data_IF_000455822950
#
_entry.id   IF_000455822950
#
_cell.length_a   1.000
_cell.length_b   1.000
_cell.length_c   1.000
_cell.angle_alpha   90.00
_cell.angle_beta   90.00
_cell.angle_gamma   90.00
#
_symmetry.space_group_name_H-M   'P 1'
#
loop_
_entity.id
_entity.type
_entity.pdbx_description
1 polymer ?
#
# COMPACT_ATOMS: atom_id res chain seq x y z
N UNK A 1 14.13 63.22 33.66
CA UNK A 1 12.47 62.61 34.55
C UNK A 1 12.77 61.39 34.32
N UNK A 2 12.52 60.34 35.55
CA UNK A 2 11.87 59.75 35.90
C UNK A 2 10.45 59.69 35.71
N UNK A 3 10.17 58.41 36.29
CA UNK A 3 8.90 57.44 36.35
C UNK A 3 8.83 56.14 35.27
N UNK A 4 8.92 55.41 35.65
CA UNK A 4 8.63 53.85 36.59
C UNK A 4 7.04 53.62 36.44
N UNK A 5 6.82 52.67 36.12
CA UNK A 5 5.37 52.36 36.60
C UNK A 5 5.46 50.94 36.37
N UNK A 6 5.60 50.27 36.97
CA UNK A 6 5.20 48.72 37.67
C UNK A 6 3.88 48.58 37.37
N UNK A 7 3.77 46.65 37.52
CA UNK A 7 2.73 45.97 37.82
C UNK A 7 1.07 46.24 37.66
N UNK A 8 0.53 45.34 37.62
CA UNK A 8 -0.88 44.83 37.47
C UNK A 8 -1.03 43.62 37.87
N UNK A 9 -0.58 42.81 39.10
CA UNK A 9 -1.13 41.68 39.13
C UNK A 9 -2.05 41.50 39.78
N UNK A 10 -2.88 40.57 39.64
CA UNK A 10 -4.32 40.16 39.94
C UNK A 10 -4.67 39.05 39.79
N UNK A 11 -4.39 37.92 41.03
CA UNK A 11 -4.51 36.88 41.03
C UNK A 11 -6.33 36.39 41.91
N UNK A 12 -7.62 35.82 41.22
CA UNK A 12 -8.43 35.56 42.08
C UNK A 12 -8.61 34.13 41.13
N UNK A 13 -8.72 32.72 41.44
CA UNK A 13 -8.82 32.07 43.28
C UNK A 13 -10.21 31.53 43.33
N UNK A 14 -10.55 30.51 42.90
CA UNK A 14 -11.33 29.35 43.63
C UNK A 14 -11.34 27.86 42.89
N UNK A 15 -10.83 26.97 43.01
CA UNK A 15 -11.22 26.23 44.83
C UNK A 15 -12.40 25.36 44.80
N UNK A 16 -12.59 24.47 44.00
CA UNK A 16 -13.64 22.79 44.45
C UNK A 16 -13.03 22.03 43.55
N UNK A 17 -12.40 20.80 44.13
CA UNK A 17 -12.52 19.41 45.11
C UNK A 17 -13.84 19.12 44.85
N UNK A 18 -13.00 17.71 44.82
CA UNK A 18 -14.16 16.45 45.09
C UNK A 18 -14.86 15.89 43.80
N UNK A 19 -14.35 14.65 43.15
CA UNK A 19 -15.13 13.69 43.18
C UNK A 19 -14.32 12.49 42.74
N UNK A 20 -13.82 11.55 43.54
CA UNK A 20 -12.90 10.22 42.92
C UNK A 20 -14.33 9.64 42.52
N UNK A 21 -14.54 8.97 41.57
CA UNK A 21 -15.27 7.72 41.48
C UNK A 21 -14.48 6.89 40.64
N UNK A 22 -13.13 5.69 41.06
CA UNK A 22 -13.03 4.92 40.53
C UNK A 22 -13.89 3.35 39.79
N UNK A 23 -14.33 3.17 39.36
CA UNK A 23 -15.54 2.10 38.22
C UNK A 23 -14.70 1.82 37.43
N UNK A 24 -13.51 0.53 38.39
CA UNK A 24 -13.36 -0.36 37.44
C UNK A 24 -14.15 -1.60 37.33
N UNK A 25 -14.71 -1.72 36.29
CA UNK A 25 -15.40 -3.17 36.03
C UNK A 25 -15.31 -3.35 34.89
N UNK A 26 -14.67 -4.26 34.03
CA UNK A 26 -15.04 -5.42 33.88
C UNK A 26 -15.31 -5.30 32.03
N UNK A 27 -13.79 -5.82 31.07
CA UNK A 27 -14.03 -6.33 29.89
C UNK A 27 -14.76 -7.62 29.43
N UNK A 28 -15.74 -7.12 28.65
CA UNK A 28 -16.54 -8.00 27.90
C UNK A 28 -16.79 -8.37 26.47
N UNK A 29 -15.35 -9.11 26.20
CA UNK A 29 -15.28 -9.15 24.98
C UNK A 29 -17.07 -9.95 23.95
N UNK A 30 -17.29 -9.77 22.86
CA UNK A 30 -18.31 -10.12 22.21
C UNK A 30 -18.27 -11.02 22.09
N UNK A 31 -18.73 -12.76 21.99
CA UNK A 31 -18.78 -13.76 22.24
C UNK A 31 -18.88 -14.06 20.40
N UNK A 32 -17.91 -14.87 19.46
CA UNK A 32 -18.23 -15.27 18.76
C UNK A 32 -19.45 -16.49 18.00
N UNK A 33 -20.04 -16.12 17.57
CA UNK A 33 -21.63 -16.80 17.13
C UNK A 33 -21.26 -17.57 15.78
N UNK A 34 -20.52 -18.50 16.05
CA UNK A 34 -20.48 -19.80 14.76
C UNK A 34 -21.96 -20.57 15.13
N UNK A 35 -22.45 -20.89 13.47
CA UNK A 35 -23.33 -21.62 13.51
C UNK A 35 -22.87 -23.18 13.43
N UNK A 36 -23.50 -24.36 13.14
CA UNK A 36 -22.60 -25.23 13.12
C UNK A 36 -23.01 -26.03 11.85
N UNK A 37 -22.19 -26.83 11.08
CA UNK A 37 -22.29 -27.55 9.92
C UNK A 37 -21.78 -28.74 10.05
N UNK A 38 -22.29 -29.80 9.44
CA UNK A 38 -22.50 -31.01 10.37
C UNK A 38 -21.94 -32.25 9.63
N UNK A 39 -20.34 -32.17 10.01
CA UNK A 39 -19.50 -33.87 10.00
C UNK A 39 -18.82 -34.35 10.90
N UNK A 40 -19.60 -35.32 11.56
CA UNK A 40 -19.05 -35.88 12.67
C UNK A 40 -17.55 -36.59 12.46
N UNK A 41 -16.55 -36.77 13.11
CA UNK A 41 -16.10 -37.99 13.25
C UNK A 41 -16.18 -39.46 13.40
N UNK A 42 -16.71 -40.08 12.72
CA UNK A 42 -15.94 -41.44 13.13
C UNK A 42 -15.00 -42.45 13.77
N UNK A 43 -14.78 -42.97 14.74
CA UNK A 43 -13.45 -43.75 15.10
C UNK A 43 -13.08 -44.96 14.46
N UNK A 44 -12.22 -45.16 14.12
CA UNK A 44 -11.34 -46.25 14.10
C UNK A 44 -10.62 -46.96 14.76
N UNK A 45 -10.13 -47.96 15.36
CA UNK A 45 -9.07 -48.80 16.06
C UNK A 45 -9.52 -50.03 15.24
N UNK A 46 -8.19 -50.70 16.10
CA UNK A 46 -7.08 -51.26 15.08
C UNK A 46 -7.43 -52.81 15.19
N UNK A 47 -7.27 -53.30 14.14
CA UNK A 47 -6.66 -54.75 13.23
C UNK A 47 -5.00 -55.25 12.87
N UNK A 48 -4.80 -56.19 13.81
CA UNK A 48 -3.20 -56.88 13.29
C UNK A 48 -3.24 -57.54 12.32
N UNK A 49 -2.19 -58.06 12.34
CA UNK A 49 -1.49 -58.61 11.41
C UNK A 49 -1.21 -60.42 11.19
N UNK A 50 -1.21 -60.45 9.84
CA UNK A 50 -0.72 -62.09 9.61
C UNK A 50 -1.61 -63.09 8.79
N UNK A 51 -1.05 -64.13 8.23
CA UNK A 51 0.05 -64.64 7.05
C UNK A 51 -0.38 -64.97 6.26
N UNK A 52 1.35 -64.78 4.96
CA UNK A 52 1.03 -65.93 3.87
C UNK A 52 2.16 -66.56 3.65
N UNK A 53 2.39 -67.61 3.61
CA UNK A 53 2.87 -69.06 3.54
C UNK A 53 3.58 -69.20 2.59
N UNK A 54 4.57 -69.98 1.60
CA UNK A 54 5.03 -70.38 0.35
C UNK A 54 4.38 -72.14 -0.51
N UNK A 55 5.16 -71.64 -1.36
CA UNK A 55 5.91 -73.32 -2.63
C UNK A 55 5.21 -72.91 -3.72
N UNK A 56 5.67 -73.84 -4.39
CA UNK A 56 6.81 -74.84 -4.57
C UNK A 56 7.73 -74.88 -6.03
N UNK A 57 9.12 -74.88 -6.04
CA UNK A 57 9.89 -75.88 -6.80
C UNK A 57 9.76 -75.27 -8.65
N UNK A 58 10.69 -75.44 -9.12
CA UNK A 58 10.96 -76.14 -10.57
C UNK A 58 11.06 -75.74 -11.57
N UNK A 59 11.97 -75.24 -12.47
CA UNK A 59 13.37 -75.41 -13.23
C UNK A 59 14.20 -74.79 -13.64
N UNK A 60 15.45 -75.21 -13.07
CA UNK A 60 16.42 -74.29 -14.44
C UNK A 60 16.73 -74.84 -15.38
N UNK A 61 17.46 -74.84 -16.36
CA UNK A 61 18.76 -75.13 -16.72
C UNK A 61 19.70 -73.73 -17.43
N UNK A 62 21.34 -73.95 -17.21
CA UNK A 62 21.56 -72.99 -17.27
C UNK A 62 22.84 -72.75 -19.07
N UNK A 63 22.95 -71.50 -19.97
CA UNK A 63 24.21 -72.05 -20.25
C UNK A 63 24.41 -72.38 -22.10
N UNK A 64 24.55 -72.04 -23.03
CA UNK A 64 26.34 -70.70 -22.51
C UNK A 64 26.53 -69.40 -23.84
N UNK A 65 27.37 -68.69 -23.20
CA UNK A 65 27.72 -67.81 -23.49
C UNK A 65 28.33 -67.44 -24.93
N UNK A 66 28.26 -66.68 -25.43
CA UNK A 66 29.52 -66.31 -26.10
C UNK A 66 28.94 -64.12 -27.14
N UNK A 67 30.10 -64.09 -26.79
CA UNK A 67 30.38 -62.86 -27.21
C UNK A 67 29.66 -61.13 -27.99
N UNK A 68 30.12 -60.20 -27.27
CA UNK A 68 29.42 -58.93 -28.34
C UNK A 68 29.86 -59.15 -29.43
N UNK A 69 28.99 -58.03 -30.55
CA UNK A 69 29.75 -56.58 -30.92
C UNK A 69 28.89 -55.25 -31.20
N UNK A 70 29.85 -54.27 -30.81
CA UNK A 70 28.87 -52.89 -30.72
C UNK A 70 27.91 -52.57 -31.95
N UNK A 71 27.02 -51.73 -31.85
CA UNK A 71 26.60 -50.65 -32.52
C UNK A 71 25.52 -49.62 -31.73
N UNK A 72 25.41 -48.93 -32.76
CA UNK A 72 25.53 -47.25 -32.13
C UNK A 72 24.33 -46.55 -31.48
N UNK A 73 25.36 -45.55 -30.74
CA UNK A 73 24.18 -45.03 -29.33
C UNK A 73 23.66 -43.83 -30.82
N UNK A 74 22.38 -43.69 -30.96
CA UNK A 74 21.25 -42.91 -31.31
C UNK A 74 21.23 -41.54 -30.69
N UNK A 75 21.22 -40.40 -31.31
CA UNK A 75 21.14 -39.12 -30.42
C UNK A 75 19.54 -39.20 -29.54
N UNK A 76 20.41 -39.00 -28.26
CA UNK A 76 19.20 -38.55 -27.09
C UNK A 76 18.82 -37.56 -27.20
N UNK A 77 17.31 -37.02 -27.55
CA UNK A 77 16.63 -35.83 -27.39
C UNK A 77 17.04 -35.24 -26.40
N UNK A 78 17.82 -34.12 -26.46
CA UNK A 78 17.17 -33.36 -25.57
C UNK A 78 16.11 -32.83 -24.80
N UNK A 79 15.84 -33.79 -23.59
CA UNK A 79 15.18 -33.27 -23.08
C UNK A 79 14.79 -31.46 -22.17
N UNK A 80 13.95 -30.80 -22.87
CA UNK A 80 14.14 -29.46 -22.59
C UNK A 80 14.39 -29.21 -21.37
N UNK A 81 15.88 -28.83 -20.52
CA UNK A 81 15.62 -27.85 -18.58
C UNK A 81 14.23 -27.82 -18.35
N UNK A 82 13.47 -27.95 -17.55
CA UNK A 82 12.85 -27.10 -17.05
C UNK A 82 13.44 -25.73 -16.57
N UNK A 83 12.35 -24.98 -16.69
CA UNK A 83 13.22 -23.22 -16.58
C UNK A 83 13.16 -23.39 -15.25
N UNK A 84 14.56 -22.96 -15.08
CA UNK A 84 15.34 -22.64 -13.98
C UNK A 84 14.87 -22.22 -13.12
N UNK A 85 13.85 -22.62 -11.89
CA UNK A 85 13.18 -21.92 -11.04
C UNK A 85 14.58 -21.12 -10.26
N UNK A 86 14.21 -19.61 -10.36
CA UNK A 86 16.13 -19.05 -9.72
C UNK A 86 16.01 -19.70 -8.82
N UNK A 87 17.07 -20.12 -8.51
CA UNK A 87 17.70 -20.60 -7.41
C UNK A 87 17.20 -19.34 -6.36
N UNK A 88 16.41 -19.46 -5.33
CA UNK A 88 16.40 -18.47 -4.26
C UNK A 88 17.91 -18.11 -3.61
N UNK A 89 18.59 -17.59 -3.66
CA UNK A 89 19.63 -17.07 -2.97
C UNK A 89 18.91 -16.55 -1.57
N UNK A 90 20.23 -17.10 -0.49
CA UNK A 90 19.18 -15.76 0.23
C UNK A 90 19.36 -14.25 -0.16
N UNK A 91 18.15 -13.63 -0.17
CA UNK A 91 18.47 -12.28 -0.63
C UNK A 91 18.82 -10.96 0.37
N UNK A 92 20.21 -10.97 0.45
CA UNK A 92 20.52 -9.77 1.70
C UNK A 92 19.40 -8.56 1.83
N UNK A 93 19.54 -8.45 3.04
CA UNK A 93 18.35 -7.07 3.55
C UNK A 93 18.93 -6.13 2.61
N UNK A 94 19.43 -5.70 1.88
CA UNK A 94 19.98 -4.86 1.27
C UNK A 94 19.10 -4.17 -0.21
N UNK A 95 19.29 -3.09 0.02
CA UNK A 95 18.25 -2.48 -1.18
C UNK A 95 19.58 -2.84 -2.58
N UNK A 96 18.56 -3.35 -2.97
CA UNK A 96 19.34 -3.39 -4.35
C UNK A 96 19.34 -2.54 -5.96
N UNK A 97 17.90 -1.94 -5.74
CA UNK A 97 17.42 -1.12 -6.49
C UNK A 97 16.58 -0.09 -6.07
N UNK A 98 15.78 1.41 -6.55
CA UNK A 98 15.12 2.35 -6.35
C UNK A 98 14.58 3.03 -7.89
N UNK A 99 13.66 1.86 -8.31
CA UNK A 99 12.77 2.63 -9.24
C UNK A 99 11.60 3.77 -8.82
N UNK A 100 11.53 4.51 -9.74
CA UNK A 100 10.06 5.55 -9.71
C UNK A 100 9.61 5.01 -10.97
N UNK A 101 8.02 4.75 -10.98
CA UNK A 101 7.72 4.83 -11.59
C UNK A 101 6.10 5.54 -12.22
N UNK A 102 6.01 6.26 -13.21
CA UNK A 102 5.32 6.87 -13.44
C UNK A 102 4.68 8.42 -13.08
N UNK A 103 6.84 8.73 -12.79
CA UNK A 103 6.83 10.38 -12.75
C UNK A 103 7.36 10.76 -14.05
N UNK A 104 6.75 11.79 -14.91
CA UNK A 104 6.53 12.43 -15.88
C UNK A 104 7.61 13.83 -16.01
N UNK A 105 7.21 14.76 -15.43
CA UNK A 105 7.13 16.51 -14.73
C UNK A 105 8.26 16.16 -13.94
N UNK A 106 8.24 15.55 -13.12
CA UNK A 106 9.36 15.56 -12.05
C UNK A 106 10.62 14.82 -12.23
N UNK A 107 11.74 14.55 -12.33
CA UNK A 107 13.01 14.05 -12.70
C UNK A 107 13.37 13.27 -11.50
N UNK A 108 13.41 11.91 -11.91
CA UNK A 108 13.58 10.80 -11.01
C UNK A 108 14.84 10.98 -10.12
N UNK A 109 15.72 11.92 -10.37
CA UNK A 109 17.17 12.35 -9.49
C UNK A 109 16.45 13.14 -8.06
N UNK A 110 15.23 13.92 -8.74
CA UNK A 110 14.93 14.78 -7.67
C UNK A 110 14.26 13.81 -6.57
N UNK A 111 13.56 13.51 -7.19
CA UNK A 111 12.75 12.08 -6.31
C UNK A 111 13.80 11.41 -5.50
N UNK A 112 14.79 10.79 -5.68
CA UNK A 112 15.93 10.32 -5.18
C UNK A 112 16.52 11.24 -4.22
N UNK A 113 16.33 12.40 -4.26
CA UNK A 113 17.31 13.37 -3.54
C UNK A 113 16.24 14.01 -2.31
N UNK A 114 15.09 13.17 -2.02
CA UNK A 114 13.67 13.68 -1.43
C UNK A 114 14.26 12.73 -0.78
N UNK A 115 14.08 11.22 -0.94
CA UNK A 115 13.82 10.02 -0.12
C UNK A 115 15.32 9.87 1.05
N UNK A 116 15.23 8.83 1.80
CA UNK A 116 16.41 9.06 2.44
C UNK A 116 17.19 7.49 2.16
N UNK A 117 15.99 6.80 1.91
CA UNK A 117 16.47 5.07 1.68
C UNK A 117 17.12 5.36 -0.20
N UNK A 118 18.51 4.94 -0.05
CA UNK A 118 19.51 4.50 -1.07
C UNK A 118 19.79 3.06 -2.18
N UNK A 119 20.42 2.94 -2.75
CA UNK A 119 20.92 1.47 -3.36
C UNK A 119 22.38 1.51 -2.31
N UNK A 120 21.99 0.08 -2.08
CA UNK A 120 23.16 -0.20 -0.96
C UNK A 120 22.97 -0.21 0.44
N UNK A 121 21.61 0.51 0.73
CA UNK A 121 21.47 1.05 1.97
C UNK A 121 21.05 -0.70 2.18
N UNK A 122 20.70 -1.08 3.85
CA UNK A 122 20.25 -1.85 4.61
C UNK A 122 17.99 -1.90 4.29
N UNK A 123 17.92 -3.01 4.01
CA UNK A 123 16.27 -2.89 3.96
C UNK A 123 15.37 -2.71 4.79
N UNK A 124 14.81 -1.51 5.29
CA UNK A 124 14.15 -0.80 6.73
C UNK A 124 12.86 -0.12 6.64
N UNK A 125 11.73 -0.85 6.81
CA UNK A 125 10.19 -0.61 6.43
C UNK A 125 9.68 0.39 6.71
N UNK A 126 10.45 1.41 8.01
CA UNK A 126 10.42 2.27 8.33
C UNK A 126 10.44 3.37 8.14
N UNK A 127 11.83 3.17 7.09
CA UNK A 127 12.50 4.33 6.13
C UNK A 127 11.85 4.23 5.01
N UNK A 128 11.34 3.40 4.75
CA UNK A 128 10.30 3.32 3.03
C UNK A 128 9.01 3.83 3.57
N UNK A 129 8.77 3.55 4.90
CA UNK A 129 7.24 4.18 5.19
C UNK A 129 7.53 5.97 5.58
N UNK A 130 8.22 6.50 5.82
CA UNK A 130 9.26 7.57 6.41
C UNK A 130 8.98 8.05 4.53
N UNK A 131 9.73 7.85 3.48
CA UNK A 131 10.25 7.70 2.43
C UNK A 131 8.79 8.77 1.72
N UNK A 132 7.80 7.31 1.77
CA UNK A 132 6.55 7.45 1.29
C UNK A 132 6.10 8.58 1.61
N UNK A 133 5.71 9.08 2.82
CA UNK A 133 5.42 10.40 3.77
C UNK A 133 5.97 11.41 3.04
N UNK A 134 7.18 11.46 2.98
CA UNK A 134 8.04 12.09 2.47
C UNK A 134 7.41 12.88 1.04
N UNK A 135 7.51 11.92 -0.12
CA UNK A 135 6.80 12.08 -1.56
C UNK A 135 5.55 12.52 -1.34
N UNK A 136 4.42 11.93 0.01
CA UNK A 136 3.28 12.28 0.01
C UNK A 136 2.44 13.45 -0.09
N UNK A 137 3.79 14.14 1.12
CA UNK A 137 3.46 15.88 1.73
C UNK A 137 3.93 16.26 0.74
N UNK A 138 5.09 16.51 -0.45
CA UNK A 138 5.59 17.16 -1.37
C UNK A 138 4.24 17.49 -2.16
N UNK A 139 2.80 17.11 -1.85
CA UNK A 139 1.70 17.20 -2.91
C UNK A 139 1.43 17.27 -4.37
N UNK A 140 3.12 16.34 -5.05
CA UNK A 140 2.42 16.65 -6.32
C UNK A 140 1.89 15.05 -7.02
N UNK A 141 1.52 14.00 -6.11
CA UNK A 141 1.09 12.94 -6.60
C UNK A 141 -0.07 13.14 -6.06
N UNK A 142 -1.20 12.26 -6.93
CA UNK A 142 -2.45 11.74 -6.47
C UNK A 142 -2.46 10.41 -5.93
N UNK A 143 -1.62 9.59 -6.36
CA UNK A 143 -1.34 7.94 -5.39
C UNK A 143 0.14 7.80 -5.82
N UNK A 144 0.00 7.40 -4.99
CA UNK A 144 1.67 6.49 -4.29
C UNK A 144 1.41 5.20 -3.75
N UNK A 145 2.08 4.41 -4.78
CA UNK A 145 2.38 2.62 -4.20
C UNK A 145 3.48 2.35 -3.90
N UNK A 146 3.81 1.86 -3.22
CA UNK A 146 5.03 0.64 -2.65
C UNK A 146 5.03 -0.46 -2.97
N UNK A 147 5.59 -0.62 -4.15
CA UNK A 147 5.64 -2.24 -4.53
C UNK A 147 7.32 -2.47 -4.16
N UNK A 148 7.55 -4.07 -3.08
CA UNK A 148 8.47 -4.58 -2.97
C UNK A 148 8.67 -5.66 -3.72
N UNK A 149 9.68 -6.03 -4.26
CA UNK A 149 10.37 -7.13 -5.08
C UNK A 149 11.32 -7.25 -4.92
N UNK A 150 11.79 -9.00 -4.86
CA UNK A 150 12.70 -9.80 -4.98
C UNK A 150 13.53 -9.99 -5.90
N UNK A 151 14.74 -8.93 -5.48
CA UNK A 151 15.93 -8.98 -7.02
C UNK A 151 16.61 -10.09 -6.93
N UNK A 152 17.53 -9.94 -7.81
CA UNK A 152 18.95 -11.23 -7.69
C UNK A 152 19.57 -11.23 -6.40
N UNK A 153 20.19 -10.36 -6.42
CA UNK A 153 21.35 -9.53 -4.74
C UNK A 153 19.98 -8.66 -3.66
N UNK A 154 19.22 -8.25 -3.63
CA UNK A 154 18.39 -7.93 -2.42
C UNK A 154 17.44 -7.22 -3.22
N UNK A 155 16.65 -6.09 -2.16
CA UNK A 155 15.38 -6.04 -2.70
C UNK A 155 14.82 -4.91 -3.52
N UNK A 156 14.22 -4.92 -4.59
CA UNK A 156 13.99 -3.77 -5.23
C UNK A 156 12.49 -2.89 -5.11
N UNK A 157 12.95 -1.98 -4.16
CA UNK A 157 11.71 -1.22 -4.18
C UNK A 157 11.39 -0.13 -5.49
N UNK A 158 9.99 -0.38 -5.92
CA UNK A 158 9.72 0.71 -6.63
C UNK A 158 8.47 1.60 -6.07
N UNK A 159 8.77 3.06 -6.55
CA UNK A 159 7.50 3.63 -6.18
C UNK A 159 7.00 3.96 -7.79
N UNK A 160 5.84 3.62 -6.96
CA UNK A 160 4.43 4.02 -8.70
C UNK A 160 3.54 4.86 -8.32
N UNK A 161 4.09 6.00 -8.89
CA UNK A 161 3.40 7.28 -8.68
C UNK A 161 2.18 7.47 -10.03
N UNK A 162 1.72 8.29 -9.44
CA UNK A 162 0.53 9.06 -10.28
C UNK A 162 0.57 10.41 -10.09
N UNK A 163 1.44 11.21 -10.72
CA UNK A 163 1.48 12.61 -11.10
C UNK A 163 0.43 13.53 -10.91
N UNK A 164 0.05 14.26 -10.55
CA UNK A 164 -1.13 15.53 -10.39
C UNK A 164 -0.91 16.12 -11.74
N UNK A 165 -2.07 16.33 -12.35
CA UNK A 165 -2.27 17.27 -13.89
C UNK A 165 -2.50 18.03 -12.97
N UNK A 166 -1.59 19.13 -14.27
CA UNK A 166 -2.09 20.76 -14.18
C UNK A 166 -3.28 21.44 -14.30
N UNK A 167 -3.90 21.82 -13.83
CA UNK A 167 -5.60 23.02 -14.14
C UNK A 167 -5.26 23.85 -15.48
N UNK A 168 -5.50 23.51 -16.77
CA UNK A 168 -4.96 24.52 -17.85
C UNK A 168 -5.85 25.60 -18.05
N UNK A 169 -7.18 25.33 -17.92
CA UNK A 169 -8.65 26.20 -18.31
C UNK A 169 -9.80 25.33 -17.51
N UNK A 170 -10.25 26.60 -16.73
CA UNK A 170 -11.59 26.41 -16.14
C UNK A 170 -12.70 27.19 -16.89
N UNK A 171 -13.29 26.01 -17.30
CA UNK A 171 -14.73 26.21 -17.90
C UNK A 171 -15.83 26.49 -17.35
N UNK A 172 -17.09 27.45 -17.36
CA UNK A 172 -18.10 27.84 -16.90
C UNK A 172 -19.06 28.03 -17.54
N UNK A 173 -19.59 26.56 -17.43
CA UNK A 173 -21.31 26.28 -18.60
C UNK A 173 -22.03 26.26 -17.76
N UNK A 174 -23.11 27.01 -18.40
CA UNK A 174 -24.30 27.14 -17.95
C UNK A 174 -24.99 27.96 -16.74
N UNK A 175 -23.69 29.19 -16.55
CA UNK A 175 -24.08 30.03 -15.73
C UNK A 175 -24.70 31.04 -16.27
N UNK A 176 -25.86 31.61 -16.33
CA UNK A 176 -27.29 32.14 -16.59
C UNK A 176 -27.35 33.06 -15.60
N UNK A 177 -26.96 33.42 -14.02
CA UNK A 177 -27.57 34.13 -12.81
C UNK A 177 -26.71 34.25 -11.89
N UNK A 178 -25.19 33.97 -12.31
CA UNK A 178 -23.77 34.82 -11.62
C UNK A 178 -22.88 34.85 -12.88
N UNK A 179 -21.82 35.84 -12.31
CA UNK A 179 -20.93 35.83 -13.34
C UNK A 179 -20.01 35.61 -13.26
N UNK A 180 -19.18 34.92 -14.11
CA UNK A 180 -17.70 34.26 -13.59
C UNK A 180 -16.87 35.17 -12.25
N UNK A 181 -17.00 36.33 -12.39
CA UNK A 181 -16.15 36.97 -11.72
C UNK A 181 -16.85 36.81 -10.38
N UNK A 182 -17.70 36.78 -9.69
CA UNK A 182 -18.61 36.82 -8.38
C UNK A 182 -18.14 34.89 -8.10
N UNK A 183 -18.28 34.11 -8.97
CA UNK A 183 -17.64 32.98 -8.54
C UNK A 183 -16.22 33.26 -8.18
N UNK A 184 -15.12 33.49 -9.11
CA UNK A 184 -13.58 33.62 -8.79
C UNK A 184 -13.56 34.59 -7.37
N UNK A 185 -14.35 35.42 -7.09
CA UNK A 185 -14.26 36.20 -5.83
C UNK A 185 -14.80 35.10 -4.43
N UNK A 186 -15.48 34.76 -4.54
CA UNK A 186 -16.11 33.44 -3.67
C UNK A 186 -14.93 32.66 -3.38
N UNK A 187 -14.29 32.08 -4.24
CA UNK A 187 -13.66 31.33 -4.00
C UNK A 187 -12.30 31.60 -3.63
N UNK A 188 -11.65 32.87 -3.52
CA UNK A 188 -10.86 33.66 -3.12
C UNK A 188 -11.36 33.66 -1.71
N UNK A 189 -12.30 34.21 -1.34
CA UNK A 189 -13.07 34.78 0.05
C UNK A 189 -12.48 33.06 0.86
N UNK A 190 -13.64 32.26 -0.14
CA UNK A 190 -13.36 30.94 0.88
C UNK A 190 -12.24 30.33 0.85
N UNK A 191 -10.88 31.05 0.03
CA UNK A 191 -9.42 30.35 -0.18
C UNK A 191 -9.41 28.98 -0.28
N UNK A 192 -10.18 28.30 -1.64
CA UNK A 192 -10.62 26.73 -2.56
C UNK A 192 -9.19 26.57 -2.66
N UNK A 193 -8.61 28.01 -3.49
CA UNK A 193 -7.12 27.54 -3.71
C UNK A 193 -7.06 26.66 -5.10
N UNK A 194 -7.90 26.82 -5.64
CA UNK A 194 -8.65 26.25 -7.55
C UNK A 194 -8.52 27.36 -8.49
N UNK A 195 -6.76 27.89 -9.25
CA UNK A 195 -6.99 28.66 -10.35
C UNK A 195 -6.64 27.80 -11.32
N UNK A 196 -6.34 28.45 -11.99
CA UNK A 196 -5.66 28.16 -13.58
C UNK A 196 -4.10 28.19 -13.22
N UNK A 197 -3.12 27.51 -14.09
CA UNK A 197 -1.98 26.78 -13.52
C UNK A 197 -1.71 26.30 -12.43
N UNK A 198 -2.89 26.14 -11.05
CA UNK A 198 -3.14 25.15 -9.90
C UNK A 198 -2.64 23.28 -10.41
N UNK A 199 -2.38 22.61 -9.36
CA UNK A 199 -2.13 21.40 -9.79
C UNK A 199 -3.79 21.33 -9.10
N UNK A 200 -3.94 20.31 -10.28
CA UNK A 200 -5.46 19.46 -9.72
C UNK A 200 -5.81 18.88 -8.70
N UNK A 201 -6.54 19.21 -7.52
CA UNK A 201 -6.66 17.85 -6.60
C UNK A 201 -7.89 18.13 -6.34
N UNK A 202 -9.07 16.82 -6.24
CA UNK A 202 -9.75 16.84 -6.41
C UNK A 202 -11.10 16.77 -4.59
N UNK A 203 -9.98 17.28 -3.91
CA UNK A 203 -10.69 17.85 -2.51
C UNK A 203 -10.89 18.81 -2.54
N UNK A 204 -9.73 19.84 -3.97
CA UNK A 204 -10.44 21.22 -3.70
C UNK A 204 -11.68 20.87 -4.50
N UNK A 205 -11.44 20.60 -5.36
CA UNK A 205 -12.41 20.56 -6.64
C UNK A 205 -13.93 20.87 -5.54
N UNK A 206 -14.13 19.23 -4.96
CA UNK A 206 -15.28 18.94 -4.35
C UNK A 206 -15.77 20.12 -3.25
N UNK A 207 -14.83 20.77 -2.77
CA UNK A 207 -14.97 22.04 -1.54
C UNK A 207 -15.02 23.30 -3.07
N UNK A 208 -14.85 23.79 -3.77
CA UNK A 208 -15.43 24.09 -5.08
C UNK A 208 -16.95 24.33 -5.46
N UNK A 209 -17.36 22.80 -5.62
CA UNK A 209 -18.42 22.69 -5.65
C UNK A 209 -19.39 22.97 -4.17
N UNK A 210 -19.10 22.73 -3.06
CA UNK A 210 -19.58 22.91 -2.24
C UNK A 210 -19.54 24.35 -1.60
N UNK A 211 -18.79 25.27 -1.80
CA UNK A 211 -18.91 27.23 -1.93
C UNK A 211 -19.44 27.13 -2.98
N UNK A 212 -19.72 26.65 -4.02
CA UNK A 212 -20.73 27.21 -5.35
C UNK A 212 -22.04 26.93 -4.79
N UNK A 213 -22.22 25.85 -4.37
CA UNK A 213 -23.63 25.21 -3.81
C UNK A 213 -24.68 26.57 -2.78
N UNK A 214 -23.31 26.68 -2.05
CA UNK A 214 -23.51 27.45 -0.77
C UNK A 214 -24.03 28.98 -1.59
N UNK A 215 -23.21 29.59 -2.21
CA UNK A 215 -23.15 30.43 -3.17
C UNK A 215 -24.96 30.72 -3.65
N UNK A 216 -24.77 29.69 -4.68
CA UNK A 216 -26.33 29.66 -5.48
C UNK A 216 -27.61 29.43 -4.23
N UNK A 217 -27.16 29.13 -3.20
CA UNK A 217 -28.50 28.86 -2.00
C UNK A 217 -28.47 29.97 -1.33
N UNK A 218 -27.57 30.99 -0.94
CA UNK A 218 -27.59 32.25 -0.71
C UNK A 218 -28.60 33.56 -1.19
N UNK A 219 -28.23 32.89 -2.66
CA UNK A 219 -29.41 33.84 -4.04
C UNK A 219 -30.65 33.02 -4.15
N UNK A 220 -30.90 32.20 -3.05
CA UNK A 220 -32.21 31.59 -2.96
C UNK A 220 -32.14 30.35 -3.92
N UNK A 221 -31.26 29.64 -4.85
CA UNK A 221 -31.45 28.82 -5.89
C UNK A 221 -30.65 27.43 -4.99
N UNK A 222 -31.69 26.78 -3.98
CA UNK A 222 -31.19 26.00 -3.51
C UNK A 222 -31.01 24.47 -3.78
N UNK A 223 -31.63 24.69 -4.87
CA UNK A 223 -31.82 23.05 -5.93
C UNK A 223 -30.76 23.22 -7.18
N UNK A 224 -29.86 24.19 -7.37
CA UNK A 224 -29.07 24.48 -8.56
C UNK A 224 -27.77 23.35 -8.54
N UNK A 225 -27.88 22.79 -9.63
CA UNK A 225 -26.42 21.29 -9.68
C UNK A 225 -25.79 21.67 -10.42
#
# INVERSE_FOLDING_TARGET
MRSDRRAGLRSIGSLMVMLVTALKLTAQAPAARTKPGPFEPVPVAPQQAEPQKPSPFERVPQAPEQAKPEQPRAPQLEVPKPPEEKAARPLEDVIEAIEFRGARRVPQDTLRAMISSRKGDRYDEDALRRDFMTLWNSGRFDDIRLEVEPGKNGWIVRFVVVERQVVRTVKYEGVKSVTVSEILDRFKERRVGLSVESQYDPNKVQRAVTVLRDFLAERGRQFAK
#
